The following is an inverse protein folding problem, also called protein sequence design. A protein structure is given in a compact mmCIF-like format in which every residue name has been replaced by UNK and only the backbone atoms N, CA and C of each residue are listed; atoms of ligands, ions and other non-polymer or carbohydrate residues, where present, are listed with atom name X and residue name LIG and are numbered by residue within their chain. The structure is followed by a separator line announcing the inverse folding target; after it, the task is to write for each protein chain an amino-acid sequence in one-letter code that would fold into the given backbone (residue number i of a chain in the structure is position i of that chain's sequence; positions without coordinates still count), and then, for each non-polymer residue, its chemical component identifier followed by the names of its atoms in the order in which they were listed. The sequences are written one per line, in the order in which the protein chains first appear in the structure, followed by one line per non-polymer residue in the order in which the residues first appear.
data_IF_920618041419
#
_entry.id   IF_920618041419
#
_cell.length_a   1.000
_cell.length_b   1.000
_cell.length_c   1.000
_cell.angle_alpha   90.00
_cell.angle_beta   90.00
_cell.angle_gamma   90.00
#
_symmetry.space_group_name_H-M   'P 1'
#
loop_
_entity.id
_entity.type
_entity.pdbx_description
1 polymer ?
#
# COMPACT_ATOMS: atom_id res chain seq x y z
N UNK A 1 -4.06 -6.67 -11.87
CA UNK A 1 -3.40 -8.22 -11.58
C UNK A 1 -3.22 -8.10 -10.62
N UNK A 2 -3.93 -9.52 -9.53
CA UNK A 2 -3.87 -9.94 -8.63
C UNK A 2 -2.40 -10.28 -8.22
N UNK A 3 -2.00 -10.61 -6.88
CA UNK A 3 -0.57 -11.35 -7.25
C UNK A 3 -0.74 -12.86 -7.75
N UNK A 4 -1.63 -13.61 -6.92
CA UNK A 4 -2.08 -15.08 -7.84
C UNK A 4 -2.09 -14.52 -9.22
N UNK A 5 -2.28 -13.76 -10.15
CA UNK A 5 -2.24 -13.60 -11.61
C UNK A 5 -0.47 -13.10 -11.80
N UNK A 6 0.24 -12.29 -11.18
CA UNK A 6 1.39 -12.12 -11.28
C UNK A 6 2.09 -13.56 -10.52
N UNK A 7 1.93 -14.04 -9.89
CA UNK A 7 2.62 -15.24 -9.43
C UNK A 7 2.85 -16.70 -10.57
N UNK A 8 1.23 -16.37 -10.97
CA UNK A 8 1.01 -17.35 -12.50
C UNK A 8 2.08 -17.30 -13.83
N UNK A 9 2.03 -15.69 -13.24
CA UNK A 9 2.63 -15.25 -15.05
C UNK A 9 4.21 -15.77 -15.21
N UNK A 10 4.40 -15.44 -13.64
CA UNK A 10 6.22 -15.54 -13.28
C UNK A 10 6.40 -17.77 -13.30
N UNK A 11 5.51 -17.97 -12.94
CA UNK A 11 5.77 -19.45 -12.97
C UNK A 11 5.47 -20.11 -14.34
N UNK A 12 5.05 -19.23 -15.21
CA UNK A 12 4.45 -19.49 -16.91
C UNK A 12 6.05 -18.86 -17.53
N UNK A 13 6.37 -18.32 -17.10
CA UNK A 13 7.75 -17.42 -17.59
C UNK A 13 8.92 -18.23 -16.72
N UNK A 14 8.86 -18.82 -15.50
CA UNK A 14 10.17 -19.79 -15.58
C UNK A 14 9.63 -21.11 -15.97
N UNK A 15 8.97 -21.73 -16.35
CA UNK A 15 8.39 -22.78 -16.94
C UNK A 15 8.84 -22.79 -18.68
N UNK A 16 8.57 -22.02 -19.20
CA UNK A 16 9.05 -21.54 -20.92
C UNK A 16 10.59 -21.50 -20.47
N UNK A 17 11.03 -20.73 -19.45
CA UNK A 17 12.56 -20.63 -19.80
C UNK A 17 13.08 -22.13 -19.43
N UNK A 18 12.96 -22.82 -18.55
CA UNK A 18 13.51 -23.93 -18.17
C UNK A 18 13.20 -25.03 -19.24
N UNK A 19 12.14 -25.15 -19.88
CA UNK A 19 11.47 -25.90 -21.48
C UNK A 19 12.96 -25.53 -22.30
N UNK A 20 13.18 -23.94 -22.59
CA UNK A 20 14.43 -23.83 -23.61
C UNK A 20 15.61 -24.33 -22.94
N UNK A 21 16.09 -24.33 -21.79
CA UNK A 21 16.88 -24.68 -21.55
C UNK A 21 17.05 -25.91 -21.63
N UNK A 22 16.07 -26.35 -20.91
CA UNK A 22 16.49 -27.81 -21.31
C UNK A 22 15.90 -28.53 -22.82
N UNK A 23 15.73 -27.98 -23.59
CA UNK A 23 15.61 -28.11 -24.86
C UNK A 23 16.91 -28.15 -25.20
N UNK A 24 17.77 -26.98 -25.37
CA UNK A 24 18.98 -26.35 -25.65
C UNK A 24 20.06 -27.88 -24.91
N UNK A 25 19.89 -28.11 -23.84
CA UNK A 25 20.99 -29.06 -22.83
C UNK A 25 20.61 -30.47 -23.89
N UNK A 26 19.70 -30.83 -24.44
CA UNK A 26 18.86 -32.01 -24.80
C UNK A 26 19.56 -31.73 -26.59
N UNK A 27 19.34 -31.21 -27.25
CA UNK A 27 20.20 -30.71 -28.27
C UNK A 27 21.22 -30.97 -28.43
N UNK A 28 21.67 -29.99 -27.03
CA UNK A 28 23.41 -30.06 -27.04
C UNK A 28 24.09 -31.52 -27.13
N UNK A 29 23.43 -32.54 -26.05
CA UNK A 29 23.78 -34.16 -26.13
C UNK A 29 23.22 -34.95 -26.77
N UNK A 30 22.64 -34.63 -28.05
CA UNK A 30 21.87 -35.42 -29.31
C UNK A 30 23.35 -36.53 -29.86
N UNK A 31 24.44 -35.76 -30.23
CA UNK A 31 25.55 -36.40 -30.45
C UNK A 31 25.79 -37.69 -29.75
N UNK A 32 25.43 -37.45 -28.41
CA UNK A 32 26.18 -38.63 -27.36
C UNK A 32 24.79 -40.07 -27.44
N UNK A 33 23.78 -39.90 -28.04
CA UNK A 33 22.55 -40.50 -27.62
C UNK A 33 22.88 -41.58 -28.61
N UNK A 34 22.75 -42.84 -28.16
CA UNK A 34 23.01 -43.93 -29.47
C UNK A 34 21.69 -44.55 -30.03
N UNK A 35 21.52 -44.20 -30.97
CA UNK A 35 20.45 -44.34 -31.88
C UNK A 35 19.59 -43.01 -32.76
N UNK A 36 20.37 -41.75 -32.32
CA UNK A 36 20.36 -40.51 -32.84
C UNK A 36 21.33 -40.24 -33.72
N UNK A 37 22.88 -40.40 -33.33
CA UNK A 37 23.79 -40.16 -33.79
C UNK A 37 24.07 -40.68 -35.09
N UNK A 38 24.65 -39.25 -36.52
CA UNK A 38 24.52 -40.15 -37.94
C UNK A 38 22.72 -39.51 -38.90
N UNK A 39 22.12 -39.38 -37.92
CA UNK A 39 20.76 -39.11 -38.54
C UNK A 39 20.17 -37.49 -38.76
N UNK A 40 19.12 -37.40 -39.73
CA UNK A 40 18.54 -35.84 -39.45
C UNK A 40 18.15 -35.48 -38.79
N UNK A 41 17.63 -35.93 -37.91
CA UNK A 41 17.34 -35.11 -36.57
C UNK A 41 18.34 -35.01 -35.50
N UNK A 42 19.44 -35.64 -35.49
CA UNK A 42 20.71 -34.68 -34.80
C UNK A 42 20.91 -33.44 -35.55
N UNK A 43 21.39 -33.15 -36.84
CA UNK A 43 21.31 -31.65 -37.13
C UNK A 43 20.60 -30.82 -36.88
N UNK A 44 19.41 -31.42 -37.40
CA UNK A 44 18.28 -30.49 -36.76
C UNK A 44 18.22 -29.88 -35.24
N UNK A 45 18.67 -30.71 -34.28
CA UNK A 45 18.55 -30.47 -33.23
C UNK A 45 19.95 -29.55 -32.96
N UNK A 46 21.03 -29.58 -33.42
CA UNK A 46 22.44 -29.29 -33.09
C UNK A 46 21.91 -27.19 -34.02
N UNK A 47 21.51 -27.52 -34.96
CA UNK A 47 20.95 -26.47 -35.53
C UNK A 47 20.00 -25.36 -35.04
N UNK A 48 19.10 -26.37 -34.25
CA UNK A 48 18.30 -25.58 -33.44
C UNK A 48 18.97 -25.08 -31.80
N UNK A 49 19.92 -25.72 -31.71
CA UNK A 49 20.74 -25.15 -30.52
C UNK A 49 21.41 -23.96 -31.04
N UNK A 50 22.30 -23.99 -32.30
CA UNK A 50 23.18 -22.95 -32.80
C UNK A 50 22.05 -21.54 -32.76
N UNK A 51 20.77 -21.32 -32.96
CA UNK A 51 19.94 -20.81 -33.05
C UNK A 51 19.36 -19.93 -32.02
N UNK A 52 19.13 -20.99 -31.14
CA UNK A 52 18.51 -20.60 -29.47
C UNK A 52 19.83 -20.08 -28.76
N UNK A 53 21.19 -20.12 -29.13
CA UNK A 53 22.45 -19.94 -28.53
C UNK A 53 22.62 -18.48 -29.45
N UNK A 54 22.54 -18.36 -30.09
CA UNK A 54 22.38 -16.68 -31.23
C UNK A 54 21.79 -15.78 -30.72
N UNK A 55 20.59 -16.63 -30.94
CA UNK A 55 19.23 -15.36 -30.04
C UNK A 55 19.10 -15.46 -28.84
N UNK A 56 20.39 -16.05 -27.71
CA UNK A 56 19.90 -16.18 -26.35
C UNK A 56 19.70 -14.77 -25.40
N UNK A 57 20.65 -14.03 -26.11
CA UNK A 57 20.61 -12.58 -25.89
C UNK A 57 19.15 -11.94 -25.83
N UNK A 58 18.84 -11.76 -26.87
CA UNK A 58 17.58 -11.63 -27.65
C UNK A 58 16.39 -11.85 -26.61
N UNK A 59 16.30 -12.83 -26.72
CA UNK A 59 15.46 -14.03 -25.68
C UNK A 59 15.41 -13.37 -24.40
N UNK A 60 16.53 -13.61 -23.67
CA UNK A 60 16.89 -13.06 -22.18
C UNK A 60 16.48 -11.47 -22.11
N UNK A 61 16.62 -10.58 -23.22
CA UNK A 61 16.23 -9.18 -22.90
C UNK A 61 15.00 -8.77 -23.25
N UNK A 62 14.28 -9.60 -24.17
CA UNK A 62 12.56 -9.96 -24.43
C UNK A 62 12.21 -10.06 -23.08
N UNK A 63 12.78 -11.38 -22.02
CA UNK A 63 12.13 -11.34 -21.30
C UNK A 63 12.04 -10.37 -20.01
N UNK A 64 13.40 -10.51 -19.68
CA UNK A 64 13.60 -9.49 -18.64
C UNK A 64 12.70 -7.65 -19.13
N UNK A 65 12.71 -7.48 -20.58
CA UNK A 65 12.12 -5.93 -20.67
C UNK A 65 10.32 -6.32 -20.01
N UNK A 66 9.98 -7.50 -20.76
CA UNK A 66 8.27 -7.68 -20.11
C UNK A 66 8.06 -8.25 -19.06
N UNK A 67 8.70 -8.44 -17.99
CA UNK A 67 9.18 -8.79 -16.48
C UNK A 67 9.09 -7.35 -16.15
N UNK A 68 10.09 -6.63 -16.32
CA UNK A 68 10.44 -5.38 -15.76
C UNK A 68 8.71 -4.45 -15.99
N UNK A 69 8.31 -4.32 -17.34
CA UNK A 69 7.03 -3.42 -17.36
C UNK A 69 6.40 -4.36 -16.36
N UNK A 70 5.68 -5.76 -16.37
CA UNK A 70 4.95 -5.98 -15.30
C UNK A 70 5.00 -5.80 -14.19
N UNK A 71 6.37 -5.66 -13.71
CA UNK A 71 6.53 -5.18 -12.23
C UNK A 71 5.89 -3.81 -12.17
N UNK A 72 6.62 -2.61 -13.40
CA UNK A 72 6.47 -1.74 -12.89
C UNK A 72 4.84 -1.45 -13.00
N UNK A 73 4.22 -1.85 -13.75
CA UNK A 73 2.79 -1.75 -13.88
C UNK A 73 1.79 -2.07 -12.38
N UNK A 74 2.65 -3.59 -11.77
CA UNK A 74 2.02 -3.82 -10.34
C UNK A 74 2.51 -2.49 -9.11
N UNK A 75 3.81 -2.35 -9.08
CA UNK A 75 3.88 -1.07 -8.15
C UNK A 75 3.27 0.34 -8.66
N UNK A 76 3.00 1.03 -9.61
CA UNK A 76 2.12 1.96 -10.01
C UNK A 76 0.29 1.39 -9.24
N UNK A 77 0.34 0.30 -9.62
CA UNK A 77 -0.82 -0.06 -9.16
C UNK A 77 -1.05 -0.21 -7.93
N UNK A 78 -0.16 -0.82 -6.86
CA UNK A 78 -0.08 -0.56 -5.68
C UNK A 78 0.11 0.56 -4.87
N UNK A 79 1.07 1.42 -5.64
CA UNK A 79 0.70 2.83 -4.89
C UNK A 79 -0.04 3.29 -5.16
N UNK A 80 -0.92 3.22 -6.61
CA UNK A 80 -2.44 3.81 -6.53
C UNK A 80 -2.94 3.59 -5.27
N UNK A 81 -3.19 2.31 -5.40
CA UNK A 81 -4.02 1.64 -4.09
C UNK A 81 -4.12 1.99 -2.61
N UNK A 82 -2.66 2.16 -2.42
CA UNK A 82 -1.73 3.01 -0.77
C UNK A 82 -2.89 4.43 -1.03
N UNK A 83 -2.68 5.23 -2.00
CA UNK A 83 -3.02 6.40 -2.17
C UNK A 83 -4.16 6.36 -1.96
N UNK A 84 -5.20 5.54 -2.37
CA UNK A 84 -7.00 5.91 -2.28
C UNK A 84 -6.92 4.97 -0.93
N UNK A 85 -6.21 3.95 -0.45
CA UNK A 85 -6.66 3.75 1.04
C UNK A 85 -6.67 4.94 2.35
N UNK A 86 -5.06 5.66 2.02
CA UNK A 86 -5.38 6.97 2.81
C UNK A 86 -6.36 7.92 2.74
N UNK A 87 -6.90 7.80 1.27
CA UNK A 87 -7.97 8.59 0.74
C UNK A 87 -9.21 8.28 1.88
N UNK A 88 -9.49 6.66 1.83
CA UNK A 88 -10.74 6.44 2.30
C UNK A 88 -10.52 6.32 3.96
N UNK A 89 -9.40 6.50 4.78
CA UNK A 89 -9.03 6.67 5.92
C UNK A 89 -9.42 8.01 6.32
N UNK A 90 -8.55 8.65 5.40
CA UNK A 90 -8.69 10.72 6.26
C UNK A 90 -10.79 10.85 6.05
N UNK A 91 -10.91 10.12 5.24
CA UNK A 91 -12.86 10.63 4.54
C UNK A 91 -13.56 9.54 6.34
N UNK A 92 -12.87 8.42 6.44
CA UNK A 92 -13.63 7.94 7.26
C UNK A 92 -13.49 8.80 8.62
N UNK A 93 -12.65 9.63 8.65
CA UNK A 93 -12.25 10.33 10.21
C UNK A 93 -12.74 11.73 10.01
N UNK A 94 -13.17 12.20 8.76
CA UNK A 94 -13.99 13.17 8.64
C UNK A 94 -15.45 13.37 8.77
N UNK A 95 -16.07 12.16 8.43
CA UNK A 95 -17.16 11.70 8.66
C UNK A 95 -17.81 11.30 10.07
N UNK A 96 -16.31 10.90 10.66
CA UNK A 96 -16.53 10.64 12.34
C UNK A 96 -16.39 11.65 12.76
N UNK A 97 -15.23 12.52 12.91
CA UNK A 97 -15.65 13.99 13.30
C UNK A 97 -17.12 14.82 13.34
N UNK A 98 -17.37 14.85 12.06
CA UNK A 98 -18.81 15.32 11.83
C UNK A 98 -19.65 14.66 13.31
N UNK A 99 -19.80 13.54 13.23
CA UNK A 99 -20.65 12.73 13.91
C UNK A 99 -20.41 13.36 15.19
N UNK A 100 -19.52 13.51 15.86
CA UNK A 100 -18.66 13.68 17.15
C UNK A 100 -19.15 14.91 17.63
N UNK A 101 -19.03 16.00 16.85
CA UNK A 101 -18.90 17.54 16.63
C UNK A 101 -20.47 17.93 17.16
N UNK A 102 -20.63 18.38 18.64
CA UNK A 102 -21.92 18.85 18.99
C UNK A 102 -22.95 20.20 18.07
N UNK A 103 -22.11 20.95 17.57
CA UNK A 103 -22.44 22.14 16.73
C UNK A 103 -21.92 21.85 15.31
N UNK A 104 -22.13 20.55 14.86
CA UNK A 104 -22.10 20.59 13.38
C UNK A 104 -22.73 21.71 12.43
N UNK A 105 -21.87 21.95 11.98
CA UNK A 105 -22.51 23.28 10.88
C UNK A 105 -22.95 22.43 9.54
N UNK A 106 -23.85 23.86 8.75
CA UNK A 106 -23.89 22.96 7.15
C UNK A 106 -22.81 22.92 6.71
N UNK A 107 -21.56 23.84 6.79
CA UNK A 107 -20.47 23.49 5.86
C UNK A 107 -19.58 22.70 6.70
N UNK A 108 -19.51 22.19 7.78
CA UNK A 108 -18.92 21.41 7.94
C UNK A 108 -19.90 20.00 7.42
N UNK A 109 -20.98 19.57 7.69
CA UNK A 109 -21.54 18.68 6.68
C UNK A 109 -21.60 18.48 5.16
N UNK A 110 -21.21 19.99 4.77
CA UNK A 110 -20.89 20.19 2.93
C UNK A 110 -19.69 19.39 2.39
N UNK A 111 -18.62 19.98 3.72
CA UNK A 111 -17.37 19.44 4.18
C UNK A 111 -17.25 17.87 3.43
N UNK A 112 -18.00 17.36 4.54
CA UNK A 112 -17.98 15.85 5.20
C UNK A 112 -18.58 15.07 3.52
N UNK A 113 -19.26 15.49 3.15
CA UNK A 113 -19.94 14.92 2.04
C UNK A 113 -19.58 15.03 0.70
N UNK A 114 -18.71 16.04 0.47
CA UNK A 114 -18.04 16.60 -1.05
C UNK A 114 -16.98 15.30 -0.75
N UNK A 115 -15.98 15.23 0.13
CA UNK A 115 -15.03 14.28 0.66
C UNK A 115 -15.43 12.96 0.56
N UNK A 116 -16.42 12.04 0.79
CA UNK A 116 -17.01 10.53 0.42
C UNK A 116 -17.54 11.01 -0.89
N UNK A 117 -17.79 11.72 -1.42
CA UNK A 117 -18.28 11.82 -2.98
C UNK A 117 -16.73 11.90 -3.37
N UNK A 118 -15.92 12.42 -3.28
CA UNK A 118 -14.57 12.38 -4.03
C UNK A 118 -14.21 11.59 -4.29
N UNK A 119 -14.03 10.72 -2.91
CA UNK A 119 -13.42 9.34 -2.46
C UNK A 119 -14.03 8.20 -3.16
N UNK A 120 -15.42 8.15 -3.77
CA UNK A 120 -16.20 7.48 -4.53
C UNK A 120 -16.03 7.52 -5.75
N UNK A 121 -15.78 8.70 -6.29
CA UNK A 121 -15.13 9.04 -7.48
C UNK A 121 -14.18 8.69 -8.14
N UNK A 122 -12.72 9.04 -6.98
CA UNK A 122 -11.31 8.59 -7.27
C UNK A 122 -11.49 6.94 -7.46
N UNK A 123 -12.39 6.41 -6.51
CA UNK A 123 -12.23 4.69 -6.63
C UNK A 123 -12.24 4.01 -7.67
N UNK A 124 -13.54 5.22 -8.84
CA UNK A 124 -14.23 4.98 -10.41
C UNK A 124 -12.63 4.61 -11.25
N UNK A 125 -11.57 5.41 -10.74
CA UNK A 125 -10.58 5.79 -11.85
C UNK A 125 -9.66 4.43 -11.44
N UNK A 126 -9.48 3.88 -10.32
CA UNK A 126 -8.45 2.55 -10.13
C UNK A 126 -9.31 1.17 -9.92
N UNK A 127 -10.80 1.18 -10.43
CA UNK A 127 -11.50 -0.26 -10.73
C UNK A 127 -12.93 0.13 -11.22
N UNK A 128 -12.76 -0.72 -12.40
CA UNK A 128 -14.06 -1.01 -13.36
C UNK A 128 -15.31 -1.56 -12.48
N UNK A 129 -16.78 -0.94 -12.84
CA UNK A 129 -17.81 -1.62 -11.90
C UNK A 129 -17.50 -3.28 -12.55
N UNK A 130 -17.77 -4.04 -11.34
CA UNK A 130 -18.03 -5.30 -11.51
C UNK A 130 -19.08 -6.33 -12.42
N UNK A 131 -18.59 -6.32 -13.91
CA UNK A 131 -19.66 -7.36 -14.59
C UNK A 131 -20.49 -5.60 -15.06
N UNK A 132 -19.27 -4.69 -15.61
CA UNK A 132 -19.48 -4.03 -16.70
C UNK A 132 -19.41 -4.62 -17.72
N UNK A 133 -20.33 -4.49 -18.56
CA UNK A 133 -20.47 -4.73 -20.52
C UNK A 133 -21.00 -3.65 -21.21
N UNK A 134 -20.99 -3.51 -22.70
CA UNK A 134 -21.46 -3.02 -23.60
C UNK A 134 -22.80 -1.70 -23.29
N UNK A 135 -23.31 -3.00 -22.90
CA UNK A 135 -24.74 -2.71 -21.79
C UNK A 135 -25.28 -2.49 -20.71
N UNK A 136 -24.44 -2.81 -19.93
CA UNK A 136 -24.70 -3.33 -18.59
C UNK A 136 -23.75 -2.38 -17.68
N UNK A 137 -23.96 -1.06 -17.32
CA UNK A 137 -23.49 -0.39 -16.08
C UNK A 137 -22.05 -1.29 -14.93
N UNK A 138 -23.28 -2.26 -14.86
CA UNK A 138 -22.42 -3.08 -13.87
C UNK A 138 -22.33 -2.92 -12.08
N UNK A 139 -21.95 -3.80 -10.88
CA UNK A 139 -21.92 -2.95 -9.88
C UNK A 139 -20.89 -2.19 -9.49
N UNK A 140 -21.37 -1.22 -8.65
CA UNK A 140 -19.69 -0.43 -7.80
C UNK A 140 -19.23 -1.25 -6.81
N UNK A 141 -17.63 -1.54 -7.24
CA UNK A 141 -16.82 -2.76 -6.48
C UNK A 141 -16.64 -2.58 -4.99
N UNK A 142 -17.09 -1.39 -4.16
CA UNK A 142 -16.74 -0.67 -2.98
C UNK A 142 -18.33 -0.44 -2.72
N UNK A 143 -19.18 -1.04 -2.21
CA UNK A 143 -20.54 -0.33 -2.03
C UNK A 143 -20.89 0.35 -0.88
N UNK A 144 -19.33 -0.43 0.18
CA UNK A 144 -19.78 0.45 1.48
C UNK A 144 -19.25 2.04 1.57
N UNK A 145 -18.66 2.30 0.25
CA UNK A 145 -18.43 3.76 0.31
C UNK A 145 -19.82 4.82 0.24
N UNK A 146 -20.65 3.97 -0.49
CA UNK A 146 -21.76 4.31 -1.08
C UNK A 146 -22.60 4.34 0.69
N UNK A 147 -22.57 3.40 1.40
CA UNK A 147 -23.08 2.97 2.56
C UNK A 147 -22.71 4.12 3.88
N UNK A 148 -21.63 4.28 3.56
CA UNK A 148 -20.80 5.54 4.65
C UNK A 148 -21.74 6.55 3.65
N UNK A 149 -22.25 7.30 2.85
CA UNK A 149 -22.62 8.62 2.22
C UNK A 149 -23.86 9.00 2.97
N UNK A 150 -24.30 7.35 2.86
CA UNK A 150 -26.21 6.83 3.19
C UNK A 150 -26.16 7.52 4.93
N UNK A 151 -25.19 6.85 5.08
CA UNK A 151 -25.25 7.15 6.65
C UNK A 151 -25.21 9.06 7.15
N UNK A 152 -23.66 9.22 6.22
CA UNK A 152 -23.99 10.64 6.56
C UNK A 152 -25.36 11.47 6.12
N UNK A 153 -25.96 11.41 5.14
CA UNK A 153 -26.95 11.75 4.84
C UNK A 153 -28.55 11.57 5.52
N UNK A 154 -28.36 11.04 6.49
CA UNK A 154 -29.29 10.51 7.06
C UNK A 154 -29.36 11.96 7.90
N UNK A 155 -28.10 12.67 8.09
CA UNK A 155 -27.53 13.63 9.36
C UNK A 155 -28.09 14.80 8.92
N UNK A 156 -27.94 15.01 7.52
CA UNK A 156 -28.18 16.30 6.90
C UNK A 156 -29.12 17.41 8.05
N UNK A 157 -28.07 18.34 8.21
CA UNK A 157 -28.81 19.41 8.87
C UNK A 157 -29.80 20.43 7.81
N UNK A 158 -29.65 20.60 6.67
CA UNK A 158 -30.40 21.40 5.82
C UNK A 158 -31.72 20.63 5.77
N UNK A 159 -32.35 19.41 6.21
CA UNK A 159 -33.43 18.25 5.74
C UNK A 159 -33.94 17.95 7.05
N UNK A 160 -33.21 18.04 8.21
CA UNK A 160 -33.54 17.58 9.49
C UNK A 160 -32.99 18.45 10.42
N UNK A 161 -33.93 19.31 11.24
CA UNK A 161 -33.56 20.03 12.38
C UNK A 161 -33.23 19.16 13.97
N UNK A 162 -34.16 18.16 13.55
CA UNK A 162 -34.35 17.51 15.39
C UNK A 162 -33.55 16.46 15.35
N UNK A 163 -31.84 16.70 14.58
CA UNK A 163 -31.03 15.25 14.99
C UNK A 163 -30.78 15.11 16.42
N UNK A 164 -30.79 14.00 16.99
CA UNK A 164 -30.68 13.80 18.34
C UNK A 164 -28.90 13.17 18.69
N UNK A 165 -28.50 13.09 19.91
CA UNK A 165 -27.14 12.38 19.86
C UNK A 165 -26.95 10.81 19.77
N UNK A 166 -28.80 10.54 19.95
CA UNK A 166 -28.89 8.78 19.37
C UNK A 166 -28.56 8.97 17.65
N UNK A 167 -28.80 9.73 16.84
CA UNK A 167 -28.94 9.48 15.70
C UNK A 167 -27.70 9.62 15.30
N UNK A 168 -26.75 10.60 15.41
CA UNK A 168 -25.31 11.01 15.55
C UNK A 168 -25.06 9.46 16.04
N UNK A 169 -24.60 9.38 16.85
CA UNK A 169 -24.13 7.52 17.28
C UNK A 169 -24.44 6.70 16.59
N UNK A 170 -25.90 6.60 15.93
CA UNK A 170 -26.36 5.56 14.90
C UNK A 170 -25.45 5.60 13.53
N UNK A 171 -25.52 6.68 13.43
CA UNK A 171 -25.28 6.95 12.06
C UNK A 171 -23.60 6.98 12.01
N UNK A 172 -22.42 7.27 13.46
CA UNK A 172 -21.47 7.08 13.23
C UNK A 172 -20.94 5.55 13.69
N UNK A 173 -21.66 4.76 14.25
CA UNK A 173 -21.56 3.09 14.05
C UNK A 173 -21.90 2.59 12.74
N UNK A 174 -22.65 2.96 12.25
CA UNK A 174 -22.99 2.88 10.66
C UNK A 174 -21.80 2.72 9.85
N UNK A 175 -21.45 3.85 9.73
CA UNK A 175 -20.26 4.29 8.70
C UNK A 175 -18.68 3.86 9.13
N UNK A 176 -19.01 3.11 10.89
CA UNK A 176 -17.27 2.63 11.36
C UNK A 176 -17.56 1.11 11.03
N UNK A 177 -19.02 0.52 10.70
CA UNK A 177 -19.02 -0.70 10.54
C UNK A 177 -19.34 -0.93 9.04
N UNK A 178 -19.59 0.11 7.98
CA UNK A 178 -19.23 -0.04 6.65
C UNK A 178 -17.71 0.13 6.73
N UNK A 179 -17.11 0.91 6.96
CA UNK A 179 -15.61 1.10 6.66
C UNK A 179 -14.88 -0.17 7.10
N UNK A 180 -15.25 -0.76 8.31
CA UNK A 180 -14.57 -1.89 8.48
C UNK A 180 -14.95 -3.03 7.43
N UNK A 181 -16.27 -3.33 6.87
CA UNK A 181 -16.63 -3.88 5.90
C UNK A 181 -15.95 -3.99 5.12
N UNK A 182 -15.63 -2.94 4.37
CA UNK A 182 -14.36 -2.30 3.09
C UNK A 182 -13.81 -2.89 3.26
N UNK A 183 -12.87 -2.74 4.62
CA UNK A 183 -11.26 -2.41 4.98
C UNK A 183 -10.66 -4.03 4.71
N UNK A 184 -11.68 -4.63 5.46
CA UNK A 184 -11.83 -6.87 5.08
C UNK A 184 -11.40 -6.74 4.25
N UNK A 185 -12.08 -6.56 2.97
CA UNK A 185 -11.76 -7.36 1.32
C UNK A 185 -10.91 -5.90 0.37
N UNK A 186 -11.23 -5.10 0.84
CA UNK A 186 -9.88 -3.88 0.32
C UNK A 186 -8.38 -4.43 0.29
N UNK A 187 -8.16 -4.64 2.29
CA UNK A 187 -7.10 -5.07 2.61
C UNK A 187 -6.13 -6.65 1.78
N UNK A 188 -7.16 -7.13 1.13
CA UNK A 188 -6.77 -8.45 0.32
C UNK A 188 -5.76 -7.53 -1.33
N UNK A 189 -6.44 -6.89 -1.98
CA UNK A 189 -5.57 -6.20 -2.91
C UNK A 189 -3.85 -5.51 -2.73
N UNK A 190 -4.39 -4.95 -1.84
CA UNK A 190 -2.77 -4.15 -1.37
C UNK A 190 -1.93 -5.14 -0.77
N UNK A 191 -2.46 -6.67 -0.82
CA UNK A 191 -1.49 -7.63 -0.87
C UNK A 191 -0.63 -7.60 0.48
N UNK A 192 -0.86 -6.97 1.75
CA UNK A 192 -0.33 -6.75 3.19
C UNK A 192 0.25 -8.18 3.43
N UNK A 193 1.77 -7.83 3.45
CA UNK A 193 2.84 -8.94 4.55
C UNK A 193 2.35 -8.85 6.00
N UNK A 194 2.33 -10.10 6.95
CA UNK A 194 2.35 -9.85 8.55
C UNK A 194 3.53 -9.05 8.44
N UNK A 195 3.38 -8.06 9.24
CA UNK A 195 4.88 -7.25 9.94
C UNK A 195 5.85 -8.99 10.74
N UNK A 196 7.65 -8.51 10.39
CA UNK A 196 8.07 -9.42 10.65
C UNK A 196 8.78 -9.07 12.06
N UNK A 197 8.02 -8.28 12.96
CA UNK A 197 8.28 -7.88 14.69
C UNK A 197 6.97 -7.04 15.05
N UNK A 198 5.65 -8.01 15.15
CA UNK A 198 5.00 -7.19 15.79
C UNK A 198 4.62 -6.95 17.34
N UNK A 199 3.94 -6.33 17.57
CA UNK A 199 3.68 -5.73 18.98
C UNK A 199 2.62 -6.35 19.31
N UNK A 200 2.19 -7.63 19.62
CA UNK A 200 0.72 -8.41 19.84
C UNK A 200 0.40 -7.92 20.80
N UNK A 201 0.94 -7.67 21.99
CA UNK A 201 -0.06 -7.48 23.44
C UNK A 201 -0.67 -6.44 23.34
N UNK A 202 -1.79 -6.24 24.11
CA UNK A 202 -2.32 -5.16 24.35
C UNK A 202 -1.73 -4.43 25.78
N UNK A 203 -1.32 -2.95 25.42
CA UNK A 203 -0.74 -2.38 26.87
C UNK A 203 0.69 -2.51 26.62
N UNK A 204 1.19 -2.65 25.57
CA UNK A 204 2.69 -2.81 25.42
C UNK A 204 3.75 -1.59 26.01
N UNK A 205 4.34 -1.83 26.83
CA UNK A 205 5.36 -1.34 27.26
C UNK A 205 6.65 -1.19 26.59
N UNK A 206 6.99 0.53 26.57
CA UNK A 206 8.86 1.04 26.38
C UNK A 206 9.14 0.16 27.20
N UNK A 207 10.19 -1.07 26.32
CA UNK A 207 11.40 -2.03 26.87
C UNK A 207 12.41 -1.28 27.31
N UNK A 208 12.52 0.04 26.29
CA UNK A 208 13.91 0.57 26.37
C UNK A 208 13.52 1.39 27.68
N UNK A 209 14.54 1.89 28.98
CA UNK A 209 14.45 3.05 29.48
C UNK A 209 15.14 4.56 28.76
N UNK A 210 14.47 5.66 29.06
CA UNK A 210 15.27 6.90 28.76
C UNK A 210 16.43 7.14 28.75
N UNK A 211 17.48 7.44 28.38
CA UNK A 211 19.02 7.57 28.77
C UNK A 211 19.57 7.38 27.29
N UNK A 212 21.04 7.71 27.30
CA UNK A 212 21.99 7.42 26.71
C UNK A 212 23.16 6.38 27.01
N UNK A 213 24.37 6.19 26.12
CA UNK A 213 25.36 5.45 26.44
C UNK A 213 26.35 6.42 26.89
N UNK A 214 27.25 5.76 27.56
CA UNK A 214 28.48 7.01 28.27
C UNK A 214 28.79 7.88 27.12
N UNK A 215 29.03 7.08 26.09
CA UNK A 215 29.70 8.06 25.05
C UNK A 215 28.98 8.88 24.09
N UNK A 216 27.48 8.86 24.14
CA UNK A 216 26.67 9.63 23.55
C UNK A 216 26.29 10.72 24.44
N UNK A 217 26.29 10.79 26.02
CA UNK A 217 26.63 11.60 27.01
C UNK A 217 27.62 12.32 26.85
N UNK A 218 28.75 11.86 27.14
CA UNK A 218 30.11 12.15 26.77
C UNK A 218 30.45 13.58 25.77
N UNK A 219 30.19 12.98 24.48
CA UNK A 219 30.29 14.07 23.48
C UNK A 219 28.88 14.93 23.69
N UNK A 220 27.38 14.89 24.47
CA UNK A 220 26.72 15.84 24.58
C UNK A 220 27.71 16.71 25.50
N UNK A 221 28.27 16.33 26.67
CA UNK A 221 29.01 17.32 27.84
C UNK A 221 30.04 18.31 26.60
N UNK A 222 30.75 17.26 25.76
CA UNK A 222 31.51 17.77 25.17
C UNK A 222 31.31 19.24 24.25
N UNK A 223 29.87 19.14 23.29
CA UNK A 223 29.40 19.89 22.50
C UNK A 223 28.37 20.78 23.23
N UNK A 224 28.15 20.60 24.58
CA UNK A 224 27.49 21.80 25.55
C UNK A 224 28.86 22.36 25.81
N UNK A 225 30.26 21.86 26.37
CA UNK A 225 31.19 22.96 27.10
C UNK A 225 31.51 23.76 25.50
N UNK A 226 31.80 23.27 24.46
CA UNK A 226 31.69 23.99 23.02
C UNK A 226 30.71 24.94 22.72
N UNK A 227 29.62 24.92 23.06
CA UNK A 227 28.70 25.72 22.89
C UNK A 227 28.58 27.08 24.02
N UNK A 228 28.76 26.18 25.05
CA UNK A 228 28.81 27.68 26.35
C UNK A 228 30.17 28.60 26.09
N UNK A 229 31.01 28.10 25.48
CA UNK A 229 32.55 28.44 25.71
C UNK A 229 31.68 29.81 24.49
N UNK A 230 31.18 30.02 23.29
CA UNK A 230 31.01 30.57 22.25
C UNK A 230 30.02 31.87 23.05
N UNK A 231 29.81 32.98 22.84
CA UNK A 231 28.99 33.67 23.37
C UNK A 231 27.57 34.16 22.31
N UNK A 232 26.74 34.41 23.68
CA UNK A 232 25.26 33.60 23.66
C UNK A 232 24.79 34.96 22.19
N UNK A 233 23.86 34.70 21.45
CA UNK A 233 23.20 35.66 20.40
C UNK A 233 21.85 36.05 20.93
N UNK A 234 21.05 35.00 21.64
CA UNK A 234 20.10 35.04 22.05
C UNK A 234 19.32 34.69 23.28
N UNK A 235 19.65 34.82 24.65
CA UNK A 235 19.71 34.39 26.01
C UNK A 235 18.17 33.86 26.73
N UNK A 236 17.15 34.96 25.78
CA UNK A 236 15.77 34.77 25.60
C UNK A 236 15.21 33.49 25.24
N UNK A 237 15.55 32.96 24.21
CA UNK A 237 15.10 31.68 23.74
C UNK A 237 15.87 30.49 24.56
N UNK A 238 17.11 30.27 24.68
CA UNK A 238 18.18 29.39 25.39
C UNK A 238 17.58 29.30 26.78
N UNK A 239 17.01 29.73 27.35
CA UNK A 239 16.23 30.20 28.78
C UNK A 239 14.88 29.24 28.42
N UNK A 240 14.10 29.70 27.53
CA UNK A 240 12.83 28.90 27.12
C UNK A 240 13.13 27.72 27.05
N UNK A 241 13.81 27.42 26.07
CA UNK A 241 14.33 26.46 25.81
C UNK A 241 14.86 24.99 26.95
N UNK A 242 15.95 25.51 27.47
CA UNK A 242 16.12 24.99 29.13
C UNK A 242 15.09 24.73 30.18
N UNK A 243 13.98 25.35 30.18
CA UNK A 243 13.14 25.57 30.90
C UNK A 243 12.00 24.30 30.40
N UNK A 244 12.04 23.96 29.01
CA UNK A 244 10.94 23.30 28.54
C UNK A 244 11.69 21.90 29.04
N UNK A 245 13.14 21.92 28.83
CA UNK A 245 13.64 20.38 28.87
C UNK A 245 13.74 20.04 29.92
N UNK A 246 13.80 20.69 31.40
CA UNK A 246 13.80 20.67 32.89
C UNK A 246 12.63 20.46 32.90
N UNK A 247 11.46 20.40 32.82
CA UNK A 247 10.33 20.08 32.47
C UNK A 247 9.80 18.54 32.08
N UNK A 248 10.39 18.07 31.01
CA UNK A 248 10.09 16.62 30.40
C UNK A 248 11.12 16.15 31.23
N UNK A 249 12.27 16.14 32.16
CA UNK A 249 13.10 15.48 32.81
C UNK A 249 12.41 14.99 34.03
N UNK A 250 11.28 15.90 34.34
CA UNK A 250 10.70 15.41 35.75
C UNK A 250 9.34 15.15 35.33
N UNK A 251 8.51 14.13 34.56
CA UNK A 251 8.19 13.31 34.56
C UNK A 251 7.73 12.19 33.83
#
# INVERSE_FOLDING_TARGET
MTRASLDRTLRRAYAGLGLVLFLALAAKFADRVPGLAGTPFESAALDLYDYLKDMALVFVTVVAAYLANVFQKRSKFVESLEEEWRGIVRTKSALFAFCEKPDASGDDYIAAFCRISETIDNMRIVYRNVGETDRLVGLYPYAPLHDMRRALQSLNPRKRSDLTDADRKLARDAILQSFYALRENFLEELDLREPDNPLLISGGRRLKQPGSTRGASRRQERQRIRQNSTPMAREDVDAFLAGLYQAEQHK
#
